data_IF_860440020675
#
_entry.id   IF_860440020675
#
_cell.length_a   1.000
_cell.length_b   1.000
_cell.length_c   1.000
_cell.angle_alpha   90.00
_cell.angle_beta   90.00
_cell.angle_gamma   90.00
#
_symmetry.space_group_name_H-M   'P 1'
#
loop_
_entity.id
_entity.type
_entity.pdbx_description
1 polymer ?
#
# COMPACT_ATOMS: atom_id res chain seq x y z
N UNK A 1 1.24 -2.23 34.25
CA UNK A 1 1.39 -3.99 33.26
C UNK A 1 2.40 -3.75 32.87
N UNK A 2 3.41 -4.60 33.07
CA UNK A 2 4.90 -4.30 32.75
C UNK A 2 4.64 -4.64 31.30
N UNK A 3 6.16 -3.75 30.93
CA UNK A 3 6.26 -4.33 29.43
C UNK A 3 6.86 -5.65 29.13
N UNK A 4 6.30 -6.67 28.10
CA UNK A 4 7.01 -7.56 27.66
C UNK A 4 8.35 -7.42 27.42
N UNK A 5 9.58 -8.10 27.56
CA UNK A 5 10.52 -8.19 27.55
C UNK A 5 11.60 -7.37 26.50
N UNK A 6 12.16 -7.13 26.00
CA UNK A 6 13.24 -6.71 25.31
C UNK A 6 14.67 -7.39 25.11
N UNK A 7 13.94 -9.22 25.38
CA UNK A 7 14.61 -10.39 25.45
C UNK A 7 14.71 -11.47 23.96
N UNK A 8 13.85 -10.59 22.51
CA UNK A 8 13.60 -11.40 21.61
C UNK A 8 15.34 -11.65 20.74
N UNK A 9 15.74 -10.37 21.12
CA UNK A 9 16.96 -10.58 20.44
C UNK A 9 18.78 -10.80 20.84
N UNK A 10 18.35 -11.08 22.42
CA UNK A 10 19.63 -11.29 23.17
C UNK A 10 18.87 -13.46 23.07
N UNK A 11 18.03 -13.68 22.64
CA UNK A 11 17.54 -15.13 22.11
C UNK A 11 18.19 -15.91 20.91
N UNK A 12 18.83 -14.96 19.66
CA UNK A 12 19.16 -15.84 18.61
C UNK A 12 20.30 -16.21 18.96
N UNK A 13 20.50 -17.50 18.53
CA UNK A 13 21.65 -18.40 18.74
C UNK A 13 22.73 -17.66 17.87
N UNK A 14 24.04 -17.91 17.92
CA UNK A 14 25.52 -16.96 16.96
C UNK A 14 24.99 -17.37 15.51
N UNK A 15 24.52 -18.69 15.62
CA UNK A 15 24.52 -19.02 14.09
C UNK A 15 23.33 -18.42 13.44
N UNK A 16 22.31 -18.38 14.09
CA UNK A 16 21.24 -17.61 13.43
C UNK A 16 21.18 -16.36 13.51
N UNK A 17 22.02 -15.34 14.26
CA UNK A 17 22.89 -14.38 13.91
C UNK A 17 23.59 -14.27 12.38
N UNK A 18 24.34 -15.31 12.58
CA UNK A 18 25.01 -14.68 11.60
C UNK A 18 24.65 -14.86 10.09
N UNK A 19 23.36 -16.19 10.41
CA UNK A 19 22.80 -16.51 9.29
C UNK A 19 21.86 -15.25 8.72
N UNK A 20 21.61 -14.34 9.61
CA UNK A 20 20.53 -13.10 9.25
C UNK A 20 21.96 -12.42 8.76
N UNK A 21 22.71 -11.37 9.00
CA UNK A 21 23.60 -11.34 8.62
C UNK A 21 24.11 -11.54 7.08
N UNK A 22 24.24 -12.50 6.91
CA UNK A 22 24.60 -12.97 5.64
C UNK A 22 23.63 -13.23 4.49
N UNK A 23 22.55 -13.26 4.82
CA UNK A 23 21.03 -12.96 4.26
C UNK A 23 20.90 -11.49 3.59
N UNK A 24 21.33 -10.55 5.03
CA UNK A 24 20.65 -9.15 4.78
C UNK A 24 22.11 -8.86 3.76
N UNK A 25 22.87 -9.47 4.00
CA UNK A 25 24.40 -9.14 3.54
C UNK A 25 24.42 -9.30 1.65
N UNK A 26 23.60 -9.98 1.60
CA UNK A 26 23.54 -10.85 0.10
C UNK A 26 21.90 -10.07 -0.36
N UNK A 27 20.95 -9.51 -0.03
CA UNK A 27 20.00 -8.84 -0.13
C UNK A 27 20.58 -7.75 -0.47
N UNK A 28 21.02 -6.92 0.53
CA UNK A 28 21.86 -5.50 -0.20
C UNK A 28 22.40 -5.92 -1.34
N UNK A 29 23.75 -6.62 -1.43
CA UNK A 29 24.27 -6.76 -2.98
C UNK A 29 23.77 -7.08 -4.36
N UNK A 30 22.58 -7.34 -4.08
CA UNK A 30 21.72 -7.85 -5.00
C UNK A 30 20.65 -6.54 -5.68
N UNK A 31 20.90 -5.76 -4.54
CA UNK A 31 20.18 -4.23 -4.71
C UNK A 31 21.26 -3.48 -5.21
N UNK A 32 22.38 -3.51 -4.78
CA UNK A 32 23.40 -2.22 -4.94
C UNK A 32 24.38 -2.43 -6.24
N UNK A 33 24.56 -3.65 -6.24
CA UNK A 33 25.52 -4.32 -7.19
C UNK A 33 25.67 -3.69 -8.73
N UNK A 34 23.86 -3.92 -9.20
CA UNK A 34 23.91 -3.59 -10.25
C UNK A 34 23.90 -2.01 -11.01
N UNK A 35 23.38 -1.18 -9.97
CA UNK A 35 23.19 0.34 -9.34
C UNK A 35 24.57 1.58 -10.05
N UNK A 36 25.95 0.66 -9.77
CA UNK A 36 27.21 2.00 -10.12
C UNK A 36 27.10 2.17 -11.61
N UNK A 37 26.26 1.59 -12.61
CA UNK A 37 25.96 1.77 -13.85
C UNK A 37 24.91 3.29 -14.23
N UNK A 38 23.54 2.95 -13.07
CA UNK A 38 22.95 4.27 -13.46
C UNK A 38 22.90 5.55 -13.41
N UNK A 39 22.41 6.37 -13.83
CA UNK A 39 22.70 7.77 -13.80
C UNK A 39 22.69 8.77 -12.99
N UNK A 40 22.02 8.49 -12.04
CA UNK A 40 22.59 9.04 -10.37
C UNK A 40 23.40 8.30 -9.84
N UNK A 41 23.74 7.18 -10.00
CA UNK A 41 25.17 6.67 -9.06
C UNK A 41 25.88 7.64 -10.18
N UNK A 42 26.26 7.63 -11.11
CA UNK A 42 27.07 8.04 -12.23
C UNK A 42 27.66 9.77 -12.07
N UNK A 43 26.50 10.65 -11.72
CA UNK A 43 26.60 11.82 -11.58
C UNK A 43 26.10 12.24 -10.39
N UNK A 44 25.39 11.88 -9.20
CA UNK A 44 25.11 12.33 -7.86
C UNK A 44 26.44 12.53 -7.57
N UNK A 45 26.85 14.05 -6.90
CA UNK A 45 27.61 14.73 -5.98
C UNK A 45 27.81 13.81 -4.48
N UNK A 46 26.53 13.55 -4.21
CA UNK A 46 26.20 12.75 -2.77
C UNK A 46 27.20 11.50 -3.14
N UNK A 47 27.04 11.09 -4.36
CA UNK A 47 27.93 9.37 -4.42
C UNK A 47 29.22 9.23 -4.71
N UNK A 48 30.02 10.71 -4.47
CA UNK A 48 31.12 11.10 -5.55
C UNK A 48 32.05 10.09 -4.54
N UNK A 49 32.26 9.76 -3.14
CA UNK A 49 33.85 9.20 -3.00
C UNK A 49 32.84 7.71 -2.82
N UNK A 50 32.23 7.62 -2.96
CA UNK A 50 31.46 5.68 -2.93
C UNK A 50 31.77 5.63 -4.58
N UNK A 51 31.75 6.38 -5.44
CA UNK A 51 32.28 5.75 -6.88
C UNK A 51 33.75 6.12 -7.25
N UNK A 52 35.01 7.03 -6.66
CA UNK A 52 36.30 6.45 -6.78
C UNK A 52 36.46 5.08 -5.47
N UNK A 53 36.05 5.39 -4.84
CA UNK A 53 36.33 4.04 -3.84
C UNK A 53 36.11 2.86 -4.35
N UNK A 54 35.17 2.68 -5.31
CA UNK A 54 34.59 0.93 -6.46
C UNK A 54 35.59 1.36 -7.71
N UNK A 55 36.05 2.30 -8.17
CA UNK A 55 36.75 2.82 -9.57
C UNK A 55 38.07 1.92 -9.40
N UNK A 56 38.94 1.79 -8.00
CA UNK A 56 40.57 1.68 -7.21
C UNK A 56 40.30 -0.17 -7.37
N UNK A 57 38.84 -0.37 -7.24
CA UNK A 57 39.07 -2.06 -6.85
C UNK A 57 38.95 -2.90 -8.20
N UNK A 58 39.65 -4.59 -7.93
CA UNK A 58 39.02 -5.37 -8.50
C UNK A 58 38.16 -6.07 -8.46
N UNK A 59 37.51 -6.29 -9.62
CA UNK A 59 35.96 -6.55 -9.91
C UNK A 59 35.20 -7.47 -9.04
N UNK A 60 35.70 -8.03 -7.98
CA UNK A 60 35.06 -9.70 -8.13
C UNK A 60 34.93 -9.50 -6.37
N UNK A 61 35.27 -8.71 -5.22
CA UNK A 61 35.21 -9.11 -3.40
C UNK A 61 34.39 -8.23 -3.00
N UNK A 62 33.25 -8.83 -2.76
CA UNK A 62 31.87 -8.44 -2.89
C UNK A 62 32.02 -8.13 -0.86
N UNK A 63 32.58 -8.38 -0.29
CA UNK A 63 32.81 -7.89 0.99
C UNK A 63 33.36 -6.52 0.75
N UNK A 64 34.69 -6.36 0.33
CA UNK A 64 35.15 -4.62 -0.20
C UNK A 64 33.89 -4.15 -0.69
N UNK A 65 33.34 -3.95 -1.15
CA UNK A 65 32.11 -3.59 -1.80
C UNK A 65 30.96 -3.07 -1.15
N UNK A 66 30.53 -3.84 0.16
CA UNK A 66 29.33 -3.77 1.00
C UNK A 66 30.05 -3.10 2.37
N UNK A 67 31.31 -2.84 2.21
CA UNK A 67 32.42 -2.19 3.07
C UNK A 67 32.35 -0.33 2.60
N UNK A 68 32.79 -0.36 0.96
CA UNK A 68 32.58 1.01 0.81
C UNK A 68 31.23 1.45 0.34
N UNK A 69 30.30 0.75 0.37
CA UNK A 69 29.00 1.27 0.11
C UNK A 69 28.74 1.35 1.63
N UNK A 70 28.77 0.74 3.02
CA UNK A 70 28.24 1.48 4.44
C UNK A 70 29.30 2.44 4.23
N UNK A 71 30.73 2.67 4.14
CA UNK A 71 31.63 3.60 4.49
C UNK A 71 30.96 5.18 3.45
N UNK A 72 30.71 4.85 2.52
CA UNK A 72 30.78 6.25 1.24
C UNK A 72 29.46 6.85 0.61
N UNK A 73 28.04 5.80 1.00
CA UNK A 73 26.91 6.11 0.90
C UNK A 73 26.05 7.10 1.52
N UNK A 74 26.13 8.75 1.97
CA UNK A 74 25.33 8.81 2.76
C UNK A 74 24.06 8.88 3.27
N UNK A 75 23.38 9.00 4.33
CA UNK A 75 21.71 9.27 4.31
C UNK A 75 21.58 9.93 3.96
N UNK A 76 20.46 10.31 3.14
CA UNK A 76 20.31 11.14 2.61
C UNK A 76 18.67 11.39 2.53
N UNK A 77 17.86 12.29 2.45
CA UNK A 77 16.32 12.85 2.48
C UNK A 77 16.08 13.19 0.73
N UNK A 78 14.63 13.35 0.44
CA UNK A 78 14.06 13.39 -1.10
C UNK A 78 14.67 13.93 -1.46
N UNK A 79 15.63 15.69 -1.40
CA UNK A 79 15.63 16.52 -2.14
C UNK A 79 16.85 16.13 -3.29
N UNK A 80 18.05 15.64 -2.94
CA UNK A 80 18.79 14.85 -4.09
C UNK A 80 18.44 14.37 -5.12
N UNK A 81 16.84 13.43 -5.50
CA UNK A 81 16.69 12.35 -6.26
C UNK A 81 15.80 14.19 -6.94
N UNK A 82 15.28 14.73 -6.37
CA UNK A 82 14.17 15.57 -6.76
C UNK A 82 14.49 16.15 -8.11
N UNK A 83 15.78 16.85 -8.39
CA UNK A 83 16.12 16.49 -9.73
C UNK A 83 15.79 16.03 -11.45
N UNK A 84 16.20 14.69 -10.39
CA UNK A 84 16.54 13.51 -11.22
C UNK A 84 14.99 13.09 -11.49
N UNK A 85 14.11 12.87 -10.42
CA UNK A 85 12.91 12.43 -10.39
C UNK A 85 11.99 13.72 -11.19
N UNK A 86 12.75 15.04 -11.89
CA UNK A 86 12.04 16.04 -12.15
C UNK A 86 11.89 16.16 -14.13
N UNK A 87 13.00 14.82 -14.25
CA UNK A 87 13.09 14.36 -15.72
C UNK A 87 11.97 13.76 -16.61
N UNK A 88 10.84 13.50 -15.59
CA UNK A 88 9.93 12.34 -15.82
C UNK A 88 8.78 13.82 -16.37
N UNK A 89 8.76 14.66 -15.34
CA UNK A 89 8.00 15.67 -15.80
C UNK A 89 8.38 16.37 -16.45
N UNK A 90 9.32 16.71 -17.11
CA UNK A 90 9.97 17.59 -18.68
C UNK A 90 8.29 17.45 -19.70
N UNK A 91 8.45 18.74 -20.10
CA UNK A 91 7.23 18.82 -21.49
C UNK A 91 7.73 17.58 -22.17
N UNK A 92 8.80 17.74 -22.45
CA UNK A 92 9.38 16.54 -23.45
C UNK A 92 10.18 15.48 -23.06
N UNK A 93 9.90 14.26 -22.34
CA UNK A 93 10.93 13.38 -21.50
C UNK A 93 11.53 12.56 -22.59
N UNK A 94 12.10 12.38 -23.20
CA UNK A 94 13.09 11.05 -23.77
C UNK A 94 13.63 10.39 -22.55
N UNK A 95 13.26 9.15 -22.69
CA UNK A 95 13.65 7.61 -23.22
C UNK A 95 14.87 8.01 -22.36
N UNK A 96 16.07 8.39 -22.85
CA UNK A 96 17.50 8.72 -22.68
C UNK A 96 17.64 9.59 -21.71
N UNK A 97 16.74 10.65 -21.28
CA UNK A 97 16.66 10.94 -20.05
C UNK A 97 16.92 10.34 -18.88
N UNK A 98 15.88 9.45 -18.79
CA UNK A 98 15.17 8.45 -17.35
C UNK A 98 15.38 7.62 -17.92
N UNK A 99 15.95 6.83 -18.93
CA UNK A 99 16.29 5.35 -19.01
C UNK A 99 17.93 5.10 -17.93
N UNK A 100 17.85 3.87 -16.96
CA UNK A 100 18.45 4.02 -16.18
C UNK A 100 19.23 4.78 -15.00
N UNK A 101 17.56 5.56 -15.09
CA UNK A 101 17.69 6.73 -13.87
C UNK A 101 18.36 6.20 -12.87
N UNK A 102 17.52 5.36 -11.60
CA UNK A 102 18.00 5.08 -10.72
C UNK A 102 18.23 3.83 -10.69
N UNK A 103 18.13 2.62 -11.08
CA UNK A 103 18.44 1.25 -11.76
C UNK A 103 18.55 1.07 -13.28
N UNK A 104 19.28 0.34 -13.57
CA UNK A 104 18.90 0.01 -14.96
C UNK A 104 17.83 -0.67 -15.14
N UNK A 105 17.25 -0.26 -16.68
CA UNK A 105 16.19 -0.11 -16.68
C UNK A 105 15.54 1.11 -17.13
N UNK A 106 13.87 0.81 -16.99
CA UNK A 106 13.07 2.31 -17.07
C UNK A 106 12.12 1.72 -15.66
N UNK A 107 11.49 2.55 -15.29
CA UNK A 107 10.72 2.02 -14.01
C UNK A 107 9.26 1.74 -14.69
N UNK A 108 8.42 1.04 -14.22
CA UNK A 108 6.96 0.42 -14.37
C UNK A 108 6.18 1.39 -14.25
N UNK A 109 6.46 2.14 -13.41
CA UNK A 109 6.01 3.48 -12.80
C UNK A 109 6.31 4.57 -11.83
N UNK A 110 5.46 5.11 -11.77
CA UNK A 110 5.48 6.81 -10.90
C UNK A 110 4.66 6.35 -9.44
N UNK A 111 4.97 5.96 -8.60
CA UNK A 111 4.60 6.13 -7.06
C UNK A 111 4.54 7.44 -6.59
N UNK A 112 3.12 8.09 -5.82
CA UNK A 112 2.83 9.18 -5.62
C UNK A 112 2.73 9.11 -3.99
N UNK A 113 3.61 9.35 -2.75
CA UNK A 113 3.53 9.03 -1.77
C UNK A 113 2.12 10.03 -1.51
N UNK A 114 1.13 9.56 -0.61
CA UNK A 114 0.34 10.29 0.35
C UNK A 114 0.54 11.54 1.07
N UNK A 115 -0.47 13.22 0.62
CA UNK A 115 0.03 13.71 1.19
C UNK A 115 -0.16 14.03 3.45
N UNK A 116 0.33 12.71 4.02
CA UNK A 116 0.10 13.05 5.42
C UNK A 116 0.73 13.73 6.02
N UNK A 117 1.34 14.89 5.42
CA UNK A 117 2.38 15.78 6.09
C UNK A 117 1.97 17.14 5.74
N UNK A 118 1.59 17.67 4.92
CA UNK A 118 0.80 18.79 4.46
C UNK A 118 1.97 19.26 3.61
N UNK A 119 2.99 18.61 2.98
CA UNK A 119 4.30 18.81 2.18
C UNK A 119 3.84 18.65 0.71
N UNK A 120 3.98 19.09 -0.09
CA UNK A 120 4.18 18.60 -1.84
C UNK A 120 4.28 17.14 -1.76
N UNK A 121 3.54 16.26 -2.80
CA UNK A 121 3.65 15.07 -3.05
C UNK A 121 5.04 14.76 -3.43
N UNK A 122 5.39 13.75 -2.81
CA UNK A 122 6.93 13.13 -3.48
C UNK A 122 6.36 11.90 -4.55
N UNK A 123 7.12 11.70 -5.66
CA UNK A 123 7.14 10.58 -6.15
C UNK A 123 8.78 9.71 -6.55
N UNK A 124 8.24 8.55 -6.60
CA UNK A 124 9.09 7.84 -6.32
C UNK A 124 8.79 6.30 -7.50
N UNK A 125 10.30 6.48 -8.31
CA UNK A 125 9.99 5.93 -9.59
C UNK A 125 10.15 4.10 -8.96
N UNK A 126 9.23 3.24 -9.21
CA UNK A 126 8.86 1.92 -9.11
C UNK A 126 9.41 0.70 -10.36
N UNK A 127 10.23 0.49 -10.24
CA UNK A 127 10.87 -0.80 -11.17
C UNK A 127 10.40 -2.33 -10.54
N UNK A 128 9.92 -2.90 -11.87
CA UNK A 128 9.41 -4.24 -11.96
C UNK A 128 10.21 -4.99 -11.20
N UNK A 129 9.71 -5.88 -10.18
CA UNK A 129 10.68 -6.86 -9.11
C UNK A 129 10.90 -7.87 -9.50
N UNK A 130 12.52 -8.95 -9.10
CA UNK A 130 12.13 -10.15 -10.08
C UNK A 130 10.82 -11.08 -10.23
N UNK A 131 10.85 -12.17 -11.18
CA UNK A 131 9.97 -12.63 -11.23
C UNK A 131 9.04 -13.70 -9.99
N UNK A 132 10.57 -14.07 -9.11
CA UNK A 132 10.66 -14.76 -7.95
C UNK A 132 9.76 -13.87 -6.75
N UNK A 133 10.16 -12.38 -6.98
CA UNK A 133 9.29 -11.73 -5.54
C UNK A 133 7.44 -11.35 -6.13
N UNK A 134 6.92 -11.76 -6.88
CA UNK A 134 5.82 -11.48 -7.15
C UNK A 134 4.87 -12.15 -6.60
N UNK A 135 5.01 -13.33 -5.98
CA UNK A 135 4.68 -14.07 -5.06
C UNK A 135 4.94 -14.10 -3.90
N UNK A 136 5.46 -13.16 -3.35
CA UNK A 136 6.05 -13.40 -1.50
C UNK A 136 4.35 -12.60 -0.85
N UNK A 137 4.33 -12.64 0.07
CA UNK A 137 2.87 -12.52 1.23
C UNK A 137 2.94 -10.88 1.00
N UNK A 138 3.95 -10.11 0.59
CA UNK A 138 3.50 -8.60 0.86
C UNK A 138 2.72 -8.32 -0.58
N UNK A 139 2.73 -8.93 -1.74
CA UNK A 139 2.92 -9.05 -3.26
C UNK A 139 1.50 -8.99 -3.59
N UNK A 140 0.70 -10.02 -2.20
CA UNK A 140 -0.54 -10.78 -2.50
C UNK A 140 -1.50 -10.20 -2.00
N UNK A 141 -2.21 -9.30 -3.07
CA UNK A 141 -3.43 -7.90 -2.70
C UNK A 141 -4.70 -9.25 -2.68
N UNK A 142 -4.50 -10.51 -2.59
CA UNK A 142 -5.66 -11.32 -3.05
C UNK A 142 -5.63 -12.59 -2.11
N UNK A 143 -6.30 -12.49 -1.16
CA UNK A 143 -6.43 -14.07 -0.50
C UNK A 143 -6.76 -15.16 -1.20
N UNK A 144 -5.98 -16.36 -0.77
CA UNK A 144 -6.40 -17.47 -1.16
C UNK A 144 -7.84 -18.07 -0.40
N UNK A 145 -8.53 -17.76 0.47
CA UNK A 145 -9.39 -17.72 0.84
C UNK A 145 -10.71 -18.65 0.01
N UNK A 146 -11.32 -19.55 0.74
CA UNK A 146 -12.14 -20.04 0.64
C UNK A 146 -13.49 -19.46 0.07
N UNK A 147 -13.30 -18.35 0.18
CA UNK A 147 -14.45 -17.14 0.27
C UNK A 147 -14.14 -15.43 -0.56
N UNK A 148 -15.26 -14.96 -0.64
CA UNK A 148 -15.02 -13.50 -1.55
C UNK A 148 -14.59 -12.92 0.22
N UNK A 149 -13.27 -12.00 -0.77
CA UNK A 149 -13.40 -10.51 -0.12
C UNK A 149 -13.56 -9.07 -0.44
N UNK A 150 -14.22 -8.91 0.43
CA UNK A 150 -14.46 -7.44 0.15
C UNK A 150 -13.19 -6.31 0.64
N UNK A 151 -12.43 -6.16 -0.74
CA UNK A 151 -11.05 -5.17 -1.08
C UNK A 151 -11.23 -3.96 -1.72
N UNK A 152 -11.89 -2.91 -1.46
CA UNK A 152 -11.96 -1.69 -2.70
C UNK A 152 -11.00 -1.35 -3.16
N UNK A 153 -10.54 -1.83 -4.05
CA UNK A 153 -9.06 -0.94 -4.84
C UNK A 153 -10.03 -0.38 -6.04
N UNK A 154 -9.06 0.80 -6.14
CA UNK A 154 -9.19 1.55 -7.36
C UNK A 154 -7.94 1.39 -8.43
N UNK A 155 -7.97 1.55 -9.78
CA UNK A 155 -7.01 0.99 -10.62
C UNK A 155 -6.92 2.73 -11.53
N UNK A 156 -7.25 4.10 -10.56
CA UNK A 156 -7.05 5.19 -11.03
C UNK A 156 -5.79 5.66 -11.11
N UNK A 157 -5.75 6.01 -12.17
CA UNK A 157 -4.07 7.14 -12.43
C UNK A 157 -4.05 8.14 -12.49
N UNK A 158 -3.41 8.69 -11.91
CA UNK A 158 -3.39 10.11 -11.08
C UNK A 158 -3.04 10.87 -12.69
N UNK A 159 -1.98 10.55 -13.42
CA UNK A 159 -1.64 10.99 -14.25
C UNK A 159 -1.24 9.72 -15.26
N UNK A 160 -1.08 10.35 -16.82
CA UNK A 160 -0.54 9.39 -17.80
C UNK A 160 0.89 10.07 -18.23
N UNK A 161 2.07 9.71 -18.44
CA UNK A 161 3.24 10.85 -18.70
C UNK A 161 3.27 9.93 -19.62
N UNK A 162 3.87 10.88 -21.25
CA UNK A 162 4.53 10.00 -22.34
C UNK A 162 5.56 10.15 -22.51
N UNK A 163 6.37 9.05 -22.64
CA UNK A 163 7.82 8.78 -22.63
C UNK A 163 8.47 8.99 -24.26
N UNK A 164 9.31 9.68 -25.18
CA UNK A 164 9.56 9.40 -26.39
C UNK A 164 11.06 8.70 -26.51
N UNK A 165 10.76 8.05 -27.48
CA UNK A 165 11.65 7.10 -27.69
C UNK A 165 12.71 7.67 -29.13
N UNK A 166 14.22 7.55 -29.18
CA UNK A 166 15.12 8.60 -29.34
C UNK A 166 15.17 8.13 -31.15
N UNK A 167 14.78 8.66 -31.97
CA UNK A 167 14.83 8.08 -33.53
C UNK A 167 13.49 8.20 -33.98
N UNK A 168 12.20 7.55 -33.17
CA UNK A 168 11.08 6.99 -33.59
C UNK A 168 9.57 8.03 -33.02
N UNK A 169 8.99 8.31 -33.27
CA UNK A 169 7.40 8.74 -33.32
C UNK A 169 6.28 8.50 -32.47
N UNK A 170 7.11 6.83 -31.66
CA UNK A 170 6.91 6.10 -30.89
C UNK A 170 7.03 6.67 -29.40
N UNK A 171 5.45 6.27 -28.71
CA UNK A 171 5.72 7.32 -27.22
C UNK A 171 5.76 5.91 -26.53
N UNK A 172 6.27 5.59 -25.48
CA UNK A 172 5.57 4.87 -23.95
C UNK A 172 5.09 5.70 -22.89
N UNK A 173 3.81 4.74 -22.70
CA UNK A 173 3.30 5.31 -21.17
C UNK A 173 3.68 5.30 -20.21
N UNK A 174 3.78 5.79 -19.30
CA UNK A 174 4.58 5.64 -17.99
C UNK A 174 3.45 6.47 -16.93
N UNK A 175 2.35 5.40 -16.10
CA UNK A 175 1.83 5.72 -15.35
C UNK A 175 2.15 6.38 -14.34
N UNK A 176 1.57 7.02 -13.90
CA UNK A 176 1.53 7.95 -12.21
C UNK A 176 0.20 7.29 -11.37
N UNK A 177 0.56 7.00 -10.55
CA UNK A 177 -0.52 6.40 -9.45
C UNK A 177 -0.37 5.80 -8.12
N UNK A 178 -1.07 5.51 -6.96
CA UNK A 178 -0.56 5.05 -5.66
C UNK A 178 0.17 3.72 -6.08
N UNK A 179 1.14 3.15 -5.09
CA UNK A 179 1.69 2.24 -5.15
C UNK A 179 0.67 0.71 -4.87
N UNK A 180 -0.49 1.06 -4.70
CA UNK A 180 -1.72 0.09 -4.40
C UNK A 180 -2.21 -0.40 -5.16
N UNK A 181 -2.20 0.82 -6.39
CA UNK A 181 -2.84 0.80 -8.25
C UNK A 181 -1.64 -0.42 -8.73
N UNK A 182 -0.54 0.62 -8.08
CA UNK A 182 0.48 -0.49 -9.12
C UNK A 182 0.25 -1.86 -9.16
N UNK A 183 0.77 -2.45 -7.46
CA UNK A 183 0.76 -3.83 -7.00
C UNK A 183 -0.30 -4.42 -7.47
N UNK A 184 -1.64 -4.23 -7.44
CA UNK A 184 -2.93 -4.78 -8.48
C UNK A 184 -2.52 -5.25 -9.27
N UNK A 185 -1.46 -3.99 -10.11
CA UNK A 185 -1.77 -4.48 -12.03
C UNK A 185 -0.88 -5.25 -12.22
N UNK A 186 0.50 -5.04 -11.52
CA UNK A 186 1.54 -6.04 -11.69
C UNK A 186 1.21 -7.21 -11.37
N UNK A 187 0.76 -7.40 -10.20
CA UNK A 187 -0.04 -9.00 -9.92
C UNK A 187 -1.02 -9.70 -11.07
N UNK A 188 -1.57 -8.60 -11.28
CA UNK A 188 -2.46 -9.15 -12.65
C UNK A 188 -2.06 -9.01 -13.68
N UNK A 189 -0.21 -8.73 -14.34
CA UNK A 189 0.13 -8.52 -15.60
C UNK A 189 -1.06 -7.62 -16.70
N UNK A 190 -1.40 -6.87 -16.07
CA UNK A 190 -2.33 -5.70 -16.96
C UNK A 190 -2.00 -4.57 -17.17
N UNK A 191 -1.52 -4.21 -18.16
CA UNK A 191 -1.52 -2.60 -18.94
C UNK A 191 -2.34 -1.82 -19.18
N UNK A 192 -2.68 -0.64 -18.71
CA UNK A 192 -3.54 0.57 -18.71
C UNK A 192 -3.92 0.63 -20.11
N UNK A 193 -3.24 0.43 -21.07
CA UNK A 193 -3.84 0.34 -22.26
C UNK A 193 -4.97 -0.69 -23.00
N UNK A 194 -4.90 -1.84 -21.69
CA UNK A 194 -5.84 -3.23 -21.83
C UNK A 194 -7.10 -2.66 -20.59
N UNK A 195 -7.03 -1.61 -20.02
CA UNK A 195 -8.49 -1.13 -19.14
C UNK A 195 -10.09 -1.34 -19.66
N UNK A 196 -9.47 -1.21 -20.90
CA UNK A 196 -11.14 -1.36 -21.75
C UNK A 196 -11.09 -3.11 -22.03
N UNK A 197 -10.40 -3.76 -22.48
CA UNK A 197 -9.94 -5.36 -22.45
C UNK A 197 -10.66 -5.86 -21.16
N UNK A 198 -10.54 -5.38 -20.43
CA UNK A 198 -10.87 -6.52 -19.14
C UNK A 198 -12.15 -5.64 -17.89
N UNK A 199 -12.72 -4.53 -18.57
CA UNK A 199 -14.03 -4.30 -18.32
C UNK A 199 -15.32 -4.90 -17.90
N UNK A 200 -15.13 -5.94 -18.78
CA UNK A 200 -16.50 -6.70 -18.74
C UNK A 200 -15.90 -8.34 -17.48
N UNK A 201 -14.74 -7.95 -16.83
CA UNK A 201 -13.89 -9.20 -15.75
C UNK A 201 -14.53 -9.24 -14.46
N UNK A 202 -14.76 -10.46 -14.11
CA UNK A 202 -14.99 -10.43 -13.06
C UNK A 202 -13.72 -10.56 -12.04
N UNK A 203 -13.50 -9.92 -10.70
CA UNK A 203 -12.41 -10.36 -9.88
C UNK A 203 -12.20 -11.78 -9.76
N UNK A 204 -11.56 -12.72 -9.32
CA UNK A 204 -11.56 -13.91 -8.49
C UNK A 204 -11.32 -13.36 -7.20
N UNK A 205 -12.45 -14.14 -6.58
CA UNK A 205 -12.38 -14.09 -5.24
C UNK A 205 -13.03 -12.66 -4.37
N UNK A 206 -13.28 -12.09 -4.97
CA UNK A 206 -14.00 -10.53 -5.00
C UNK A 206 -15.34 -10.69 -5.30
N UNK A 207 -15.86 -9.89 -4.47
CA UNK A 207 -17.75 -9.70 -4.87
C UNK A 207 -18.07 -8.63 -5.75
N UNK A 208 -16.83 -7.82 -6.28
CA UNK A 208 -17.39 -7.27 -7.12
C UNK A 208 -16.61 -7.19 -8.50
N UNK A 209 -16.99 -6.48 -9.64
CA UNK A 209 -16.70 -6.66 -11.17
C UNK A 209 -15.44 -5.62 -10.45
N UNK A 210 -14.33 -6.23 -12.11
CA UNK A 210 -13.15 -4.98 -12.27
C UNK A 210 -13.97 -3.44 -12.31
N UNK A 211 -14.85 -3.04 -13.45
CA UNK A 211 -15.20 -2.02 -13.69
C UNK A 211 -15.93 -0.98 -12.69
N UNK A 212 -15.82 -1.66 -11.55
CA UNK A 212 -15.72 -0.71 -10.37
C UNK A 212 -14.61 0.03 -10.07
N UNK A 213 -13.47 -0.65 -10.39
CA UNK A 213 -11.77 -0.19 -10.35
C UNK A 213 -11.56 0.94 -10.92
N UNK A 214 -12.28 1.10 -12.28
CA UNK A 214 -12.30 2.33 -13.25
C UNK A 214 -13.31 3.95 -12.61
N UNK A 215 -13.72 3.70 -11.57
CA UNK A 215 -14.70 4.39 -11.30
C UNK A 215 -13.76 5.42 -10.67
N UNK A 216 -14.37 6.84 -11.33
CA UNK A 216 -13.36 8.02 -10.80
C UNK A 216 -13.65 8.95 -9.53
N UNK A 217 -15.41 8.78 -9.47
CA UNK A 217 -16.19 9.17 -8.04
C UNK A 217 -16.10 8.72 -7.27
N UNK A 218 -15.07 9.34 -6.06
CA UNK A 218 -14.47 8.71 -4.53
C UNK A 218 -16.23 8.04 -3.94
N UNK A 219 -17.10 9.07 -3.98
CA UNK A 219 -18.58 8.37 -3.94
C UNK A 219 -19.34 7.20 -4.22
N UNK A 220 -18.93 7.23 -5.95
CA UNK A 220 -19.57 6.35 -6.58
C UNK A 220 -19.00 5.04 -6.54
N UNK A 221 -17.93 5.16 -6.38
CA UNK A 221 -16.72 4.10 -6.07
C UNK A 221 -17.09 3.29 -4.76
N UNK A 222 -17.29 3.84 -3.53
CA UNK A 222 -17.58 3.24 -2.66
C UNK A 222 -19.55 2.76 -2.90
N UNK A 223 -20.19 3.59 -2.95
CA UNK A 223 -21.27 3.12 -3.62
C UNK A 223 -21.40 1.91 -4.01
N UNK A 224 -20.68 1.45 -5.03
CA UNK A 224 -20.99 0.19 -6.48
C UNK A 224 -20.15 -0.59 -5.31
N UNK A 225 -18.77 -0.20 -4.56
CA UNK A 225 -18.74 -1.32 -3.94
C UNK A 225 -19.37 -2.56 -2.78
N UNK A 226 -20.09 -1.38 -2.14
CA UNK A 226 -20.90 -1.39 -1.33
C UNK A 226 -22.21 -1.90 -1.68
N UNK A 227 -22.50 -2.06 -2.92
CA UNK A 227 -23.54 -2.45 -3.67
C UNK A 227 -23.62 -3.80 -4.12
N UNK A 228 -22.16 -4.17 -4.21
CA UNK A 228 -21.89 -5.32 -5.03
C UNK A 228 -21.70 -6.50 -3.50
N UNK A 229 -21.24 -5.79 -2.47
CA UNK A 229 -20.92 -6.33 -1.07
C UNK A 229 -22.12 -7.14 -0.76
N UNK A 230 -22.68 -5.92 -0.57
CA UNK A 230 -24.45 -6.20 0.37
C UNK A 230 -25.18 -7.35 -0.15
N UNK A 231 -25.16 -7.50 -1.84
CA UNK A 231 -25.47 -8.21 -3.10
C UNK A 231 -24.94 -9.90 -2.51
N UNK A 232 -24.32 -9.82 -2.17
CA UNK A 232 -23.42 -11.36 -1.98
C UNK A 232 -22.68 -11.47 -0.33
N UNK A 233 -24.28 -12.46 0.31
CA UNK A 233 -23.83 -12.77 1.20
C UNK A 233 -22.54 -13.88 1.42
N UNK A 234 -21.74 -13.99 0.56
CA UNK A 234 -20.60 -15.37 0.91
C UNK A 234 -19.50 -14.09 1.23
N UNK A 235 -19.43 -12.77 1.09
CA UNK A 235 -18.19 -12.34 1.80
C UNK A 235 -17.45 -12.66 3.36
N UNK A 236 -16.33 -13.42 2.98
CA UNK A 236 -15.36 -13.83 4.66
C UNK A 236 -14.81 -12.63 5.13
N UNK A 237 -14.00 -11.99 4.07
CA UNK A 237 -12.57 -11.25 4.66
C UNK A 237 -13.48 -9.50 4.13
N UNK A 238 -12.80 -8.57 4.91
CA UNK A 238 -13.35 -7.33 4.55
C UNK A 238 -12.08 -6.45 4.84
N UNK A 239 -11.55 -5.80 3.92
CA UNK A 239 -9.89 -5.39 3.49
C UNK A 239 -10.05 -3.66 3.14
N UNK A 240 -9.69 -3.25 4.07
CA UNK A 240 -9.41 -1.11 3.76
C UNK A 240 -8.35 -1.02 4.20
N UNK A 241 -7.23 -0.66 2.88
CA UNK A 241 -6.20 0.04 3.65
C UNK A 241 -5.57 0.43 4.76
N UNK A 242 -7.05 1.73 4.78
CA UNK A 242 -6.91 2.64 6.11
C UNK A 242 -7.93 2.27 7.02
N UNK A 243 -8.00 2.48 8.57
CA UNK A 243 -9.43 2.71 9.25
C UNK A 243 -10.67 3.90 8.73
N UNK A 244 -9.32 5.38 8.38
CA UNK A 244 -10.95 6.47 7.48
C UNK A 244 -11.30 5.79 6.29
N UNK A 245 -10.78 4.90 5.83
CA UNK A 245 -11.42 5.02 4.36
C UNK A 245 -12.68 3.88 5.23
N UNK A 246 -12.31 2.97 5.82
CA UNK A 246 -13.40 2.08 6.22
C UNK A 246 -14.86 2.64 7.15
N UNK A 247 -14.22 3.50 7.96
CA UNK A 247 -15.58 4.46 8.16
C UNK A 247 -16.36 4.93 7.62
N UNK A 248 -15.51 5.90 6.53
CA UNK A 248 -16.33 6.17 5.35
C UNK A 248 -17.52 5.32 4.55
N UNK A 249 -16.71 4.17 4.24
CA UNK A 249 -17.29 3.64 3.84
C UNK A 249 -18.69 2.92 4.64
N UNK A 250 -18.65 2.32 6.17
CA UNK A 250 -20.20 2.48 6.36
C UNK A 250 -20.36 3.57 6.80
N UNK A 251 -20.08 5.27 6.78
CA UNK A 251 -20.75 6.35 6.27
C UNK A 251 -22.24 6.24 5.39
N UNK A 252 -21.43 5.53 4.30
CA UNK A 252 -21.98 5.69 2.75
C UNK A 252 -23.04 4.70 3.07
N UNK A 253 -23.10 3.91 3.76
CA UNK A 253 -23.92 2.58 3.67
C UNK A 253 -25.11 3.16 4.60
N UNK A 254 -24.91 3.91 5.88
CA UNK A 254 -25.47 3.88 7.01
C UNK A 254 -26.64 5.07 5.64
N UNK A 255 -25.99 6.14 5.49
CA UNK A 255 -26.71 7.29 3.95
C UNK A 255 -27.70 6.80 3.11
N UNK A 256 -26.49 6.26 2.41
CA UNK A 256 -27.56 5.48 1.16
C UNK A 256 -28.28 3.70 1.50
N UNK A 257 -28.50 3.63 2.36
CA UNK A 257 -29.05 2.14 2.81
C UNK A 257 -30.40 1.98 2.42
N UNK A 258 -32.32 2.61 2.43
CA UNK A 258 -32.70 2.49 1.21
C UNK A 258 -32.64 2.22 -0.04
N UNK A 259 -31.51 3.34 -0.49
CA UNK A 259 -31.67 3.43 -2.33
C UNK A 259 -30.65 2.14 -2.32
N UNK A 260 -29.72 1.79 -1.72
CA UNK A 260 -28.46 0.25 -2.10
C UNK A 260 -29.80 -1.34 -2.35
N UNK A 261 -30.67 -1.10 -0.80
CA UNK A 261 -31.58 -2.13 -0.80
C UNK A 261 -32.73 -2.54 -2.07
N UNK A 262 -33.14 -1.55 -2.79
CA UNK A 262 -34.03 -1.07 -3.79
C UNK A 262 -33.27 -0.93 -4.60
N UNK A 263 -32.01 -1.39 -4.72
CA UNK A 263 -31.16 -1.69 -6.02
C UNK A 263 -30.91 -3.32 -6.31
N UNK A 264 -30.62 -3.57 -4.77
CA UNK A 264 -30.23 -5.19 -4.59
C UNK A 264 -31.67 -5.35 -5.38
N UNK A 265 -33.07 -5.55 -4.38
CA UNK A 265 -34.48 -5.97 -4.74
C UNK A 265 -34.36 -5.33 -6.02
N UNK A 266 -34.40 -4.59 -7.09
CA UNK A 266 -34.82 -4.52 -8.54
C UNK A 266 -33.54 -4.77 -9.62
N UNK A 267 -32.41 -4.99 -9.22
CA UNK A 267 -31.10 -5.45 -9.76
C UNK A 267 -30.96 -4.03 -10.91
N UNK A 268 -31.40 -2.85 -10.27
CA UNK A 268 -31.11 -1.98 -10.98
C UNK A 268 -30.40 -1.21 -10.34
N UNK A 269 -28.43 -0.41 -11.17
CA UNK A 269 -28.07 0.21 -10.36
C UNK A 269 -28.27 2.00 -10.62
N UNK A 270 -27.99 2.72 -9.51
CA UNK A 270 -28.82 4.10 -9.58
C UNK A 270 -28.09 4.83 -10.43
N UNK A 271 -28.59 5.82 -10.84
CA UNK A 271 -27.56 6.66 -11.50
C UNK A 271 -26.86 7.68 -10.88
N UNK A 272 -25.53 7.65 -11.18
CA UNK A 272 -23.99 8.17 -10.92
C UNK A 272 -23.50 8.95 -11.34
N UNK A 273 -22.37 9.99 -10.94
CA UNK A 273 -22.01 10.86 -11.66
C UNK A 273 -20.74 10.21 -11.73
N UNK A 274 -20.21 10.36 -13.13
CA UNK A 274 -18.98 9.64 -14.15
C UNK A 274 -18.96 8.01 -14.14
N UNK A 275 -20.33 7.79 -14.69
CA UNK A 275 -20.08 6.30 -14.80
C UNK A 275 -20.80 5.18 -16.12
N UNK A 276 -21.00 6.39 -17.07
CA UNK A 276 -21.34 5.73 -18.08
C UNK A 276 -20.40 4.89 -18.76
N UNK A 277 -19.28 4.69 -18.83
CA UNK A 277 -18.33 3.94 -19.50
C UNK A 277 -18.14 2.93 -18.91
N UNK A 278 -18.52 2.79 -17.74
CA UNK A 278 -18.69 1.16 -16.82
C UNK A 278 -20.32 0.71 -16.61
N UNK A 279 -21.13 1.36 -16.92
CA UNK A 279 -22.43 0.78 -16.97
C UNK A 279 -23.22 -0.26 -17.73
N UNK A 280 -22.97 -0.03 -18.34
CA UNK A 280 -22.94 -1.77 -19.36
C UNK A 280 -22.27 -2.77 -18.92
N UNK A 281 -21.30 -2.90 -18.58
CA UNK A 281 -20.72 -3.57 -18.00
C UNK A 281 -20.86 -4.41 -16.52
N UNK A 282 -21.45 -3.28 -15.43
CA UNK A 282 -21.80 -3.67 -14.70
C UNK A 282 -23.12 -4.17 -14.36
N UNK A 283 -24.25 -3.26 -14.90
CA UNK A 283 -25.39 -3.87 -15.02
C UNK A 283 -25.73 -5.27 -15.70
N UNK A 284 -24.71 -6.12 -16.46
CA UNK A 284 -24.21 -7.15 -16.56
C UNK A 284 -24.36 -7.92 -16.23
N UNK A 285 -23.38 -7.45 -14.71
CA UNK A 285 -22.87 -8.23 -13.18
C UNK A 285 -23.85 -7.81 -12.36
N UNK A 286 -25.15 -7.40 -12.26
CA UNK A 286 -25.91 -7.43 -11.79
C UNK A 286 -27.48 -7.64 -11.55
N UNK A 287 -27.72 -8.93 -10.77
CA UNK A 287 -29.28 -9.26 -10.91
C UNK A 287 -29.86 -9.02 -10.09
N UNK A 288 -31.35 -9.30 -10.39
CA UNK A 288 -32.57 -8.41 -8.95
C UNK A 288 -32.24 -9.85 -7.82
N UNK A 289 -32.37 -9.38 -6.64
CA UNK A 289 -32.08 -10.34 -5.66
C UNK A 289 -33.43 -10.14 -4.13
N UNK A 290 -34.54 -10.01 -4.41
CA UNK A 290 -35.68 -9.75 -3.65
C UNK A 290 -35.35 -10.71 -2.31
N UNK A 291 -34.84 -11.53 -2.03
CA UNK A 291 -34.86 -12.52 -0.68
C UNK A 291 -33.68 -11.86 -0.01
N UNK A 292 -32.74 -11.33 -0.56
CA UNK A 292 -31.29 -10.78 0.04
C UNK A 292 -31.94 -9.21 0.26
N UNK A 293 -32.84 -8.54 -0.03
CA UNK A 293 -33.26 -7.73 -0.02
C UNK A 293 -34.07 -7.03 1.30
N UNK A 294 -35.34 -8.05 1.61
CA UNK A 294 -35.81 -8.75 2.42
C UNK A 294 -35.13 -8.83 3.87
N UNK A 295 -33.78 -9.79 3.54
CA UNK A 295 -33.08 -9.83 4.64
C UNK A 295 -32.09 -8.68 5.41
N UNK A 296 -32.24 -7.88 4.30
CA UNK A 296 -30.72 -6.71 4.65
C UNK A 296 -31.79 -5.89 5.00
N UNK A 297 -33.65 -5.97 4.79
CA UNK A 297 -34.08 -4.94 5.75
C UNK A 297 -34.61 -5.25 7.15
N UNK A 298 -34.80 -6.90 7.45
CA UNK A 298 -34.92 -7.03 8.73
C UNK A 298 -33.65 -6.67 9.51
N UNK A 299 -32.47 -6.75 8.81
CA UNK A 299 -30.84 -6.31 9.49
C UNK A 299 -31.28 -4.79 10.01
N UNK A 300 -31.41 -3.92 9.17
CA UNK A 300 -31.21 -2.72 8.52
C UNK A 300 -30.15 -1.86 8.47
N UNK A 301 -29.10 -0.42 8.86
CA UNK A 301 -28.09 0.07 8.31
C UNK A 301 -26.88 -0.62 9.89
N UNK A 302 -25.85 0.03 9.77
CA UNK A 302 -25.32 0.09 10.54
C UNK A 302 -25.57 0.42 11.47
N UNK A 303 -25.19 0.14 13.12
CA UNK A 303 -25.81 0.66 14.02
C UNK A 303 -26.37 -0.20 15.44
N UNK A 304 -26.41 -1.48 14.93
CA UNK A 304 -26.17 -2.35 16.11
C UNK A 304 -25.23 -3.12 16.09
N UNK A 305 -24.99 -3.56 17.94
CA UNK A 305 -23.86 -4.49 17.94
C UNK A 305 -23.72 -6.00 16.70
N UNK A 306 -22.69 -5.68 16.50
CA UNK A 306 -22.43 -6.91 14.85
C UNK A 306 -23.05 -7.16 13.99
N UNK A 307 -23.53 -6.01 13.90
CA UNK A 307 -23.89 -5.37 12.05
C UNK A 307 -23.44 -6.30 11.19
N UNK A 308 -22.06 -6.40 10.89
CA UNK A 308 -21.43 -7.13 9.99
C UNK A 308 -21.31 -8.07 9.73
N UNK A 309 -21.41 -9.28 11.29
CA UNK A 309 -21.62 -10.71 10.84
C UNK A 309 -23.28 -10.85 10.88
N UNK A 310 -23.95 -10.30 10.69
CA UNK A 310 -25.87 -10.43 10.53
C UNK A 310 -25.62 -9.76 9.04
N UNK A 311 -24.89 -9.25 8.75
CA UNK A 311 -25.09 -9.07 6.96
C UNK A 311 -24.21 -10.24 6.60
N UNK A 312 -23.15 -10.27 6.61
CA UNK A 312 -22.13 -11.05 6.39
C UNK A 312 -22.32 -12.27 7.32
N UNK A 313 -22.68 -13.82 7.16
CA UNK A 313 -22.89 -14.40 8.18
C UNK A 313 -21.23 -15.42 8.33
N UNK A 314 -20.66 -15.51 7.20
CA UNK A 314 -20.04 -16.63 6.61
C UNK A 314 -18.54 -15.50 6.81
N UNK A 315 -18.19 -14.42 7.43
CA UNK A 315 -17.75 -13.53 7.71
C UNK A 315 -16.63 -13.39 8.54
N UNK A 316 -16.60 -14.89 9.14
CA UNK A 316 -16.24 -15.29 10.73
C UNK A 316 -14.67 -15.05 11.20
N UNK A 317 -13.52 -14.49 9.71
CA UNK A 317 -12.01 -14.37 10.13
C UNK A 317 -11.03 -13.24 10.23
N UNK A 318 -11.71 -12.21 9.54
CA UNK A 318 -10.69 -11.28 9.26
C UNK A 318 -11.05 -9.78 8.37
N UNK A 319 -10.77 -8.54 9.42
CA UNK A 319 -10.54 -7.09 9.27
C UNK A 319 -9.17 -6.28 9.10
N UNK A 320 -8.77 -6.37 7.91
CA UNK A 320 -7.38 -6.43 7.23
C UNK A 320 -7.39 -4.59 7.22
N UNK A 321 -6.89 -3.71 8.02
CA UNK A 321 -6.70 -2.88 8.23
C UNK A 321 -5.33 -1.97 8.91
N UNK A 322 -4.91 -1.16 7.81
CA UNK A 322 -3.57 -0.68 8.20
C UNK A 322 -3.90 0.57 9.06
N UNK A 323 -4.31 1.06 9.98
CA UNK A 323 -3.65 2.18 11.18
C UNK A 323 -3.23 3.33 10.41
N UNK A 324 -3.97 4.96 9.96
CA UNK A 324 -3.74 5.73 9.80
C UNK A 324 -2.51 6.61 10.20
N UNK A 325 -1.85 6.80 9.24
CA UNK A 325 -0.47 7.56 9.16
C UNK A 325 -0.56 8.78 10.27
N UNK A 326 -2.13 9.21 10.52
CA UNK A 326 -2.25 10.75 11.32
C UNK A 326 -3.03 9.80 12.23
N UNK A 327 -2.97 8.83 12.41
CA UNK A 327 -3.16 8.19 13.64
C UNK A 327 -1.77 7.93 14.68
N UNK A 328 -0.59 7.98 13.97
CA UNK A 328 0.53 7.42 14.81
C UNK A 328 1.04 8.95 15.90
N UNK A 329 1.11 9.91 14.61
CA UNK A 329 1.42 11.03 15.17
C UNK A 329 0.59 11.44 16.61
N UNK A 330 -0.99 10.90 16.51
CA UNK A 330 -1.44 11.54 17.84
C UNK A 330 -1.94 10.57 18.59
N UNK A 331 -1.87 10.72 20.46
CA UNK A 331 -2.45 9.97 21.26
C UNK A 331 -3.65 9.62 21.36
N UNK A 332 -4.55 10.93 20.91
CA UNK A 332 -6.12 10.52 20.96
C UNK A 332 -6.40 10.06 19.95
N UNK A 333 -5.55 10.05 18.58
CA UNK A 333 -5.99 9.16 17.29
C UNK A 333 -6.33 7.88 17.18
N UNK A 334 -5.43 6.85 18.64
CA UNK A 334 -5.62 5.81 18.49
C UNK A 334 -6.95 5.62 19.36
N UNK A 335 -7.35 6.06 19.59
CA UNK A 335 -8.97 5.78 20.08
C UNK A 335 -9.98 6.63 19.34
N UNK A 336 -9.53 7.49 18.51
CA UNK A 336 -11.12 7.89 17.56
C UNK A 336 -10.51 6.89 16.63
N UNK A 337 -9.80 5.93 15.68
CA UNK A 337 -10.11 5.26 14.62
C UNK A 337 -11.40 3.84 15.21
N UNK A 338 -10.74 3.66 16.51
CA UNK A 338 -12.36 2.99 17.26
C UNK A 338 -13.62 3.96 17.21
N UNK A 339 -13.80 4.80 16.71
CA UNK A 339 -14.98 5.57 16.88
C UNK A 339 -15.24 6.43 15.46
N UNK A 340 -16.57 5.91 15.33
CA UNK A 340 -17.04 7.01 13.79
C UNK A 340 -18.45 7.47 14.64
N UNK A 341 -18.99 8.12 13.53
CA UNK A 341 -20.28 9.20 14.07
C UNK A 341 -21.17 8.72 12.60
N UNK A 342 -22.31 8.08 13.70
CA UNK A 342 -23.32 7.88 12.54
C UNK A 342 -24.33 9.03 12.38
N UNK A 343 -25.27 8.55 11.27
CA UNK A 343 -26.17 9.97 10.93
C UNK A 343 -27.06 10.50 12.00
N UNK A 344 -27.54 9.83 13.02
CA UNK A 344 -27.93 9.92 13.72
C UNK A 344 -27.33 10.86 15.15
N UNK A 345 -26.04 11.38 14.97
CA UNK A 345 -25.02 11.80 15.79
C UNK A 345 -24.59 11.28 17.20
N UNK A 346 -24.91 10.06 16.69
CA UNK A 346 -24.05 9.37 18.13
C UNK A 346 -22.88 8.63 17.47
N UNK A 347 -22.16 8.49 18.80
CA UNK A 347 -20.64 8.15 18.77
C UNK A 347 -20.47 6.59 18.70
N UNK A 348 -20.21 5.84 17.91
CA UNK A 348 -20.47 4.33 17.67
C UNK A 348 -18.79 3.52 17.36
N UNK A 349 -18.76 2.73 18.11
CA UNK A 349 -17.23 2.11 17.97
C UNK A 349 -17.28 1.40 16.41
N UNK A 350 -16.12 1.20 16.42
CA UNK A 350 -15.78 0.25 14.35
C UNK A 350 -16.01 -0.78 14.99
N UNK A 351 -15.25 -1.46 16.29
CA UNK A 351 -15.95 -2.93 16.97
C UNK A 351 -17.25 -2.98 17.60
N UNK A 352 -17.91 -1.83 17.82
CA UNK A 352 -19.08 -2.86 18.34
C UNK A 352 -20.03 -2.98 17.26
N UNK A 353 -19.97 -2.31 15.60
CA UNK A 353 -20.54 -2.80 14.50
C UNK A 353 -20.13 -3.67 14.15
N UNK A 354 -18.41 -4.13 13.79
CA UNK A 354 -18.38 -5.37 13.80
C UNK A 354 -18.72 -6.55 14.64
N UNK A 355 -18.41 -6.18 15.51
CA UNK A 355 -19.30 -7.84 16.57
C UNK A 355 -17.69 -8.22 17.37
N UNK A 356 -17.94 -9.05 18.56
CA UNK A 356 -16.70 -9.42 19.51
C UNK A 356 -15.76 -10.87 18.78
N UNK A 357 -16.92 -11.18 17.80
CA UNK A 357 -15.56 -12.25 17.15
C UNK A 357 -15.22 -11.87 16.00
N UNK A 358 -15.06 -10.71 15.38
CA UNK A 358 -13.82 -10.20 14.76
C UNK A 358 -12.66 -9.59 14.68
N UNK A 359 -11.84 -10.05 14.18
CA UNK A 359 -10.73 -9.91 14.69
C UNK A 359 -9.56 -9.12 13.76
N UNK A 360 -9.37 -8.13 13.90
CA UNK A 360 -8.44 -6.67 13.41
C UNK A 360 -6.97 -6.84 13.19
N UNK A 361 -6.80 -6.94 11.86
CA UNK A 361 -5.18 -6.74 11.78
C UNK A 361 -4.63 -5.93 11.05
N UNK A 362 -3.74 -5.33 10.92
CA UNK A 362 -2.52 -4.61 9.98
C UNK A 362 -2.61 -5.52 8.40
N UNK A 363 -2.49 -5.38 7.32
CA UNK A 363 -2.35 -6.58 6.80
C UNK A 363 -0.50 -6.14 6.08
N UNK A 364 0.33 -5.36 6.12
CA UNK A 364 1.64 -4.69 6.14
C UNK A 364 1.80 -3.71 7.07
N UNK A 365 3.03 -3.14 6.38
CA UNK A 365 4.01 -1.74 7.19
C UNK A 365 4.49 -1.23 5.68
N UNK A 366 4.36 -0.37 5.48
CA UNK A 366 5.04 0.19 4.34
C UNK A 366 4.98 1.50 3.87
N UNK A 367 5.43 2.13 2.42
CA UNK A 367 5.20 3.56 1.46
C UNK A 367 5.52 3.22 0.38
N UNK A 368 5.37 4.42 -0.16
CA UNK A 368 5.32 4.76 -1.38
C UNK A 368 6.57 4.33 -2.10
N UNK A 369 7.47 4.53 -1.27
CA UNK A 369 9.12 3.99 -1.37
C UNK A 369 9.57 2.97 -1.25
N UNK A 370 8.63 1.61 -0.42
CA UNK A 370 9.09 0.61 -0.21
C UNK A 370 7.90 -0.36 0.52
N UNK A 371 7.92 -1.64 0.25
CA UNK A 371 7.33 -2.30 1.73
C UNK A 371 8.03 -2.87 2.47
N UNK A 372 8.16 -2.74 3.52
CA UNK A 372 8.40 -2.91 5.10
C UNK A 372 8.76 -4.22 5.53
N UNK A 373 7.42 -4.35 5.76
CA UNK A 373 6.94 -5.74 7.27
C UNK A 373 5.83 -5.93 6.60
N UNK A 374 5.56 -7.11 7.36
CA UNK A 374 4.51 -8.45 7.50
C UNK A 374 4.12 -8.04 8.62
N UNK A 375 2.96 -8.62 9.77
CA UNK A 375 2.94 -8.80 10.60
C UNK A 375 3.43 -10.31 11.11
N UNK A 376 3.76 -10.27 12.89
CA UNK A 376 4.11 -11.23 13.20
C UNK A 376 3.33 -12.16 13.48
N UNK A 377 3.45 -13.72 12.78
CA UNK A 377 2.12 -14.61 13.38
C UNK A 377 2.68 -14.91 14.73
N UNK A 378 3.60 -14.79 15.35
CA UNK A 378 3.57 -14.90 17.02
C UNK A 378 3.12 -13.45 17.84
N UNK A 379 3.42 -12.57 17.31
CA UNK A 379 3.39 -10.98 17.77
C UNK A 379 1.57 -10.61 18.38
N UNK A 380 1.78 -9.77 18.67
CA UNK A 380 0.41 -8.93 18.55
C UNK A 380 0.37 -8.60 16.98
N UNK A 381 -0.86 -8.75 16.16
CA UNK A 381 -0.72 -8.40 14.87
C UNK A 381 -1.14 -7.19 14.11
N UNK A 382 -1.51 -6.38 15.53
CA UNK A 382 -1.49 -4.92 14.91
C UNK A 382 -0.43 -4.01 15.46
N UNK A 383 0.50 -4.37 16.04
CA UNK A 383 1.72 -3.81 16.28
C UNK A 383 3.34 -4.09 16.31
N UNK A 384 2.93 -5.53 15.88
CA UNK A 384 4.35 -6.47 15.64
C UNK A 384 4.13 -6.94 14.32
N UNK A 385 5.37 -6.18 13.63
CA UNK A 385 5.57 -6.46 12.16
C UNK A 385 7.00 -7.12 12.13
N UNK A 386 7.31 -7.82 11.17
CA UNK A 386 8.50 -8.49 10.40
C UNK A 386 9.37 -8.05 9.91
N UNK A 387 10.19 -6.80 9.64
CA UNK A 387 10.51 -6.44 8.94
C UNK A 387 11.24 -7.79 7.62
N UNK A 388 10.97 -7.49 6.17
CA UNK A 388 11.26 -8.66 5.33
C UNK A 388 12.22 -8.08 3.75
N UNK A 389 13.31 -8.11 4.11
CA UNK A 389 14.64 -7.83 2.79
C UNK A 389 13.62 -7.90 1.43
N UNK A 390 12.74 -7.29 0.64
CA UNK A 390 11.91 -8.06 -0.41
C UNK A 390 12.16 -6.54 -1.24
N UNK A 391 11.71 -5.60 -0.85
CA UNK A 391 11.46 -4.71 -1.67
C UNK A 391 12.81 -3.71 -1.44
N UNK A 392 13.58 -3.74 -0.35
CA UNK A 392 15.16 -2.99 -0.11
C UNK A 392 15.28 -3.57 1.07
N UNK A 393 16.61 -3.35 1.67
CA UNK A 393 17.38 -2.97 2.51
C UNK A 393 16.66 -1.95 3.45
N UNK A 394 16.51 -2.62 5.12
CA UNK A 394 15.96 -1.04 6.14
C UNK A 394 17.02 -1.26 7.02
N UNK A 395 17.47 -0.03 7.15
CA UNK A 395 18.31 0.28 7.92
C UNK A 395 17.57 1.23 8.94
N UNK A 396 18.30 1.59 10.03
CA UNK A 396 17.79 2.68 11.08
C UNK A 396 18.60 3.95 11.82
N UNK A 397 17.94 4.42 12.11
CA UNK A 397 19.15 5.47 12.74
C UNK A 397 18.03 5.97 14.08
N UNK A 398 19.11 6.13 15.36
CA UNK A 398 18.66 6.38 16.56
C UNK A 398 17.75 7.62 16.79
N UNK A 399 17.00 7.77 17.31
CA UNK A 399 15.98 8.72 17.10
C UNK A 399 16.25 9.87 18.91
N UNK A 400 17.25 8.59 19.34
CA UNK A 400 17.25 9.19 21.12
C UNK A 400 18.62 9.85 21.80
N UNK A 401 19.63 9.57 19.93
CA UNK A 401 20.95 10.47 20.48
C UNK A 401 20.88 11.23 19.68
N UNK A 402 21.51 12.54 20.53
CA UNK A 402 21.38 14.15 20.08
C UNK A 402 22.77 14.01 18.71
N UNK A 403 22.95 12.92 18.12
CA UNK A 403 24.14 13.27 17.59
C UNK A 403 23.52 12.97 15.48
N UNK A 404 24.56 13.44 15.00
CA UNK A 404 24.53 13.68 13.69
C UNK A 404 24.13 12.32 12.89
N UNK A 405 23.66 12.46 11.63
CA UNK A 405 23.38 11.37 10.60
C UNK A 405 24.41 10.69 10.80
N UNK A 406 25.56 10.84 11.06
CA UNK A 406 26.79 9.74 11.10
C UNK A 406 26.29 8.03 11.73
N UNK A 407 25.27 7.97 12.44
CA UNK A 407 25.28 6.93 13.29
C UNK A 407 23.92 5.72 12.75
N UNK A 408 23.86 5.55 10.88
CA UNK A 408 22.99 4.70 10.69
C UNK A 408 23.06 3.18 11.62
N UNK A 409 22.23 2.67 11.95
CA UNK A 409 22.46 1.18 12.91
C UNK A 409 21.57 0.13 11.29
N UNK A 410 22.53 -0.87 11.20
CA UNK A 410 21.91 -1.73 10.59
C UNK A 410 20.98 -2.41 11.11
N UNK A 411 19.56 -2.95 10.47
CA UNK A 411 18.53 -3.97 11.11
C UNK A 411 19.22 -4.92 12.37
N UNK A 412 20.67 -5.11 12.26
CA UNK A 412 20.85 -6.06 13.19
C UNK A 412 21.09 -5.40 14.31
N UNK A 413 21.56 -4.07 13.87
CA UNK A 413 22.09 -2.83 15.64
C UNK A 413 21.13 -2.57 16.17
N UNK A 414 20.01 -2.13 14.96
CA UNK A 414 19.14 -1.47 15.40
C UNK A 414 18.00 -2.72 16.81
N UNK A 415 18.08 -3.50 16.71
CA UNK A 415 18.01 -4.35 17.56
C UNK A 415 18.26 -4.19 18.52
N UNK A 416 18.76 -3.38 18.94
CA UNK A 416 19.14 -3.03 20.23
C UNK A 416 18.57 -1.90 21.03
N UNK A 417 17.65 -0.90 20.21
CA UNK A 417 16.87 -0.07 20.64
C UNK A 417 15.70 0.64 19.64
N UNK A 418 14.76 0.73 19.63
CA UNK A 418 13.37 1.51 19.51
C UNK A 418 12.32 1.21 20.65
N UNK A 419 11.55 2.25 21.50
CA UNK A 419 9.89 1.95 21.70
C UNK A 419 9.58 2.94 20.27
N UNK A 420 8.70 2.38 19.54
CA UNK A 420 7.94 3.32 18.26
C UNK A 420 7.46 4.96 19.08
N UNK A 421 8.23 5.84 18.82
CA UNK A 421 7.54 7.11 19.34
C UNK A 421 8.55 7.99 18.55
N UNK A 422 8.39 8.32 17.27
CA UNK A 422 8.54 10.29 16.69
C UNK A 422 7.20 10.80 16.68
N UNK A 423 6.76 11.78 17.53
CA UNK A 423 6.01 12.63 17.48
C UNK A 423 6.75 14.00 17.01
N UNK A 424 6.49 14.65 16.16
CA UNK A 424 6.07 16.09 16.31
C UNK A 424 6.45 17.14 15.13
N UNK A 425 5.66 17.67 14.69
CA UNK A 425 4.97 18.83 14.53
C UNK A 425 4.09 19.15 13.43
N UNK A 426 3.00 19.98 14.09
CA UNK A 426 2.06 20.99 13.81
C UNK A 426 1.04 20.83 12.64
N UNK A 427 -0.03 20.55 13.29
CA UNK A 427 -1.58 21.03 12.67
C UNK A 427 -1.73 22.31 11.65
N UNK A 428 -2.47 22.50 10.07
CA UNK A 428 -3.22 23.37 10.11
C UNK A 428 -3.79 23.34 8.93
N UNK A 429 -4.55 23.30 8.12
CA UNK A 429 -4.72 23.70 6.39
C UNK A 429 -5.28 22.71 5.89
N UNK A 430 -7.13 23.45 5.96
CA UNK A 430 -8.55 23.14 5.68
C UNK A 430 -8.05 23.02 4.17
N UNK A 431 -9.08 21.47 3.52
CA UNK A 431 -9.12 21.54 2.58
C UNK A 431 -10.75 20.68 2.24
#
# INVERSE_FOLDING_TARGET
MSRPDMDLLNSLSTELSQRLEELMDQALLSFIQPNPASQFAQHAPELEKFREAIAQRNSNDDAEFLRSFREFIPTTNYDPYRPYIAKFFATHCNESDVKNLFTLGLPYCLAVSSLTSGKSAKTFPIYRPSPHMSHHPLYLSLPHSEGSALSPSSLGLWRALNMYYEGDRSSKMLPVCSVTVEFLRIQMDWHVKHDKDIIYLWVPAKPDPYAISLVKSYRAFFILNTLFALADSRVTTIRFLFASVFINFLQYIEDEWPPLIDCIEKGIISDMENMDHVRESLEKHFTPNPLRAAELREIGPPGIQGWAVRVWHDSTKLIRITRDPAAASVPKARQLWKVYYSTDGQRRKVTHVLGRSVTMQSPCYGSSECCISIPHFNGDPNTDFKVVPVDGVTEYLDVHSNESSERVLSAIRTVHCIPALSAHLCCSGSL
#
